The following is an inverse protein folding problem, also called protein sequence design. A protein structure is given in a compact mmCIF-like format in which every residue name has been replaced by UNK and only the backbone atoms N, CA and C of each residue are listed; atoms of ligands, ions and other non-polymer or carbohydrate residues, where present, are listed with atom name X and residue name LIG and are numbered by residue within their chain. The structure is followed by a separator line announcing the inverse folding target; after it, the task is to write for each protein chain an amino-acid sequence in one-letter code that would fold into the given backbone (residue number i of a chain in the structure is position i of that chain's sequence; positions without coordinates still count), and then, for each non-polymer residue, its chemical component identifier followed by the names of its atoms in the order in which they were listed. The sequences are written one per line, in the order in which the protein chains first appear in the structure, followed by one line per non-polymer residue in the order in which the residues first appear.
data_IF_740401266934
#
_entry.id   IF_740401266934
#
_cell.length_a   1.000
_cell.length_b   1.000
_cell.length_c   1.000
_cell.angle_alpha   90.00
_cell.angle_beta   90.00
_cell.angle_gamma   90.00
#
_symmetry.space_group_name_H-M   'P 1'
#
loop_
_entity.id
_entity.type
_entity.pdbx_description
1 polymer ?
#
# COMPACT_ATOMS: atom_id res chain seq x y z
N UNK A 1 -1.79 -1.24 15.54
CA UNK A 1 -2.75 -0.41 15.13
C UNK A 1 -3.31 -0.46 13.41
N UNK A 2 -4.23 -0.46 12.80
CA UNK A 2 -4.62 -0.71 11.34
C UNK A 2 -3.91 0.12 10.61
N UNK A 3 -2.92 -0.48 9.03
CA UNK A 3 -2.98 0.23 8.27
C UNK A 3 -3.90 0.14 6.86
N UNK A 4 -4.14 1.70 6.60
CA UNK A 4 -4.72 1.69 5.55
C UNK A 4 -3.91 2.27 4.01
N UNK A 5 -4.03 1.17 3.12
CA UNK A 5 -3.07 1.50 1.74
C UNK A 5 -4.29 1.97 0.82
N UNK A 6 -4.18 2.71 0.36
CA UNK A 6 -4.85 3.39 -0.96
C UNK A 6 -3.85 3.13 -2.33
N UNK A 7 -4.81 2.35 -3.12
CA UNK A 7 -3.29 1.52 -3.80
C UNK A 7 -4.40 1.74 -5.55
N UNK A 8 -3.71 1.74 -6.86
CA UNK A 8 -3.88 1.57 -8.18
C UNK A 8 -3.74 0.36 -8.37
N UNK A 9 -4.18 -0.65 -9.64
CA UNK A 9 -3.88 -2.15 -9.36
C UNK A 9 -5.17 -2.85 -10.01
N UNK A 10 -4.77 -4.22 -9.89
CA UNK A 10 -6.13 -4.78 -10.13
C UNK A 10 -5.89 -5.97 -8.79
N UNK A 11 -7.59 -6.33 -8.78
CA UNK A 11 -7.55 -8.07 -7.54
C UNK A 11 -7.49 -8.92 -8.04
N UNK A 12 -6.73 -10.00 -7.18
CA UNK A 12 -6.81 -11.35 -8.09
C UNK A 12 -6.87 -12.23 -7.11
N UNK A 13 -7.56 -13.50 -7.55
CA UNK A 13 -8.03 -14.55 -6.59
C UNK A 13 -6.55 -15.23 -5.97
N UNK A 14 -6.27 -15.31 -4.72
CA UNK A 14 -5.40 -16.09 -4.34
C UNK A 14 -4.74 -17.70 -4.81
N UNK A 15 -6.04 -18.32 -5.05
CA UNK A 15 -5.38 -19.56 -5.72
C UNK A 15 -4.39 -19.10 -7.23
N UNK A 16 -5.38 -18.27 -8.06
CA UNK A 16 -4.41 -17.92 -9.32
C UNK A 16 -3.35 -17.78 -9.05
N UNK A 17 -3.24 -16.62 -8.00
CA UNK A 17 -1.66 -16.13 -7.59
C UNK A 17 -0.58 -16.92 -7.03
N UNK A 18 -1.17 -17.54 -6.63
CA UNK A 18 -0.35 -18.93 -6.21
C UNK A 18 -0.17 -20.21 -6.92
N UNK A 19 -0.35 -20.25 -7.79
CA UNK A 19 -0.36 -21.03 -9.26
C UNK A 19 0.54 -20.21 -9.86
N UNK A 20 0.55 -19.04 -9.89
CA UNK A 20 1.92 -18.20 -10.75
C UNK A 20 2.83 -17.84 -9.56
N UNK A 21 2.46 -17.89 -8.94
CA UNK A 21 4.13 -18.21 -8.12
C UNK A 21 4.61 -19.67 -7.74
N UNK A 22 3.84 -20.88 -7.66
CA UNK A 22 4.91 -21.99 -7.59
C UNK A 22 5.32 -22.39 -9.30
N UNK A 23 4.52 -22.08 -10.65
CA UNK A 23 4.93 -21.96 -11.87
C UNK A 23 6.53 -21.47 -12.24
N UNK A 24 6.86 -19.91 -11.18
CA UNK A 24 7.75 -19.41 -10.89
C UNK A 24 8.95 -19.70 -10.34
N UNK A 25 8.66 -20.58 -9.51
CA UNK A 25 9.33 -21.24 -8.56
C UNK A 25 9.42 -20.01 -7.72
N UNK A 26 8.67 -20.00 -7.05
CA UNK A 26 7.78 -18.56 -5.54
C UNK A 26 7.29 -19.87 -4.91
N UNK A 27 7.80 -19.64 -3.48
CA UNK A 27 6.50 -19.73 -2.41
C UNK A 27 5.04 -19.29 -2.69
N UNK A 28 4.33 -20.40 -2.42
CA UNK A 28 3.22 -19.70 -2.52
C UNK A 28 2.65 -19.41 -1.42
N UNK A 29 1.67 -18.13 -1.34
CA UNK A 29 1.48 -17.29 -0.38
C UNK A 29 0.34 -18.09 0.32
N UNK A 30 -0.85 -19.07 0.14
CA UNK A 30 -1.53 -19.72 0.99
C UNK A 30 -2.49 -18.29 1.69
N UNK A 31 -3.05 -17.32 1.10
CA UNK A 31 -3.51 -16.23 1.54
C UNK A 31 -2.90 -15.41 2.73
N UNK A 32 -1.13 -16.44 3.26
CA UNK A 32 -0.88 -15.37 3.94
C UNK A 32 0.44 -14.67 3.13
N UNK A 33 0.49 -13.07 3.92
CA UNK A 33 1.03 -11.79 2.90
C UNK A 33 2.77 -12.18 3.72
N UNK A 34 3.59 -12.54 3.49
CA UNK A 34 4.81 -13.25 2.71
C UNK A 34 4.97 -11.88 2.04
N UNK A 35 6.19 -11.25 1.96
CA UNK A 35 7.06 -10.24 1.23
C UNK A 35 7.23 -10.71 -0.45
N UNK A 36 6.60 -10.82 -1.30
CA UNK A 36 7.28 -11.19 -2.38
C UNK A 36 7.04 -10.09 -3.39
N UNK A 37 8.02 -9.15 -3.37
CA UNK A 37 8.01 -7.73 -4.44
C UNK A 37 7.68 -8.55 -5.93
N UNK A 38 7.05 -8.43 -6.35
CA UNK A 38 6.59 -8.86 -7.75
C UNK A 38 7.75 -8.71 -8.97
N UNK A 39 8.70 -8.92 -9.24
CA UNK A 39 9.44 -8.92 -9.92
C UNK A 39 9.76 -9.90 -11.09
N UNK A 40 8.36 -10.09 -12.57
CA UNK A 40 8.48 -10.90 -13.52
C UNK A 40 9.98 -10.94 -13.79
N UNK A 41 10.68 -12.18 -13.93
CA UNK A 41 12.23 -12.34 -14.80
C UNK A 41 11.95 -11.41 -16.23
N UNK A 42 10.95 -10.74 -16.66
CA UNK A 42 10.92 -9.56 -17.76
C UNK A 42 10.86 -8.37 -16.90
N UNK A 43 10.65 -7.81 -16.38
CA UNK A 43 10.55 -6.43 -15.33
C UNK A 43 11.92 -5.83 -14.87
N UNK A 44 13.17 -6.86 -14.84
CA UNK A 44 14.77 -6.64 -14.20
C UNK A 44 15.02 -5.56 -15.42
N UNK A 45 14.14 -4.68 -16.50
CA UNK A 45 14.99 -3.72 -17.66
C UNK A 45 13.93 -2.88 -17.15
N UNK A 46 13.02 -2.57 -16.55
CA UNK A 46 12.45 -1.43 -16.06
C UNK A 46 12.69 -0.37 -15.05
N UNK A 47 13.51 0.65 -14.90
CA UNK A 47 13.70 1.80 -14.04
C UNK A 47 12.42 2.50 -13.47
N UNK A 48 11.77 1.26 -13.25
CA UNK A 48 10.41 1.96 -11.80
C UNK A 48 10.07 0.79 -11.21
N UNK A 49 9.63 1.33 -10.16
CA UNK A 49 9.46 0.53 -9.18
C UNK A 49 8.57 -1.17 -9.23
N UNK A 50 8.84 -1.76 -8.95
CA UNK A 50 8.37 -3.29 -9.25
C UNK A 50 6.93 -3.33 -8.65
N UNK A 51 5.96 -4.09 -9.38
CA UNK A 51 4.52 -4.27 -8.87
C UNK A 51 4.16 -4.75 -7.21
N UNK A 52 3.71 -4.37 -6.79
CA UNK A 52 3.60 -4.54 -4.84
C UNK A 52 2.46 -5.53 -4.62
N UNK A 53 2.67 -6.58 -3.84
CA UNK A 53 1.83 -7.29 -3.63
C UNK A 53 1.27 -6.89 -2.45
N UNK A 54 -0.27 -6.71 -2.40
CA UNK A 54 -1.52 -6.72 -1.04
C UNK A 54 -2.52 -7.77 -0.79
N UNK A 55 -2.17 -8.58 0.28
CA UNK A 55 -2.43 -9.54 0.76
C UNK A 55 -3.43 -8.78 2.14
N UNK A 56 -4.91 -8.34 2.08
CA UNK A 56 -5.01 -7.80 3.46
C UNK A 56 -5.40 -9.26 4.56
N UNK A 57 -4.97 -8.68 5.84
CA UNK A 57 -5.47 -9.67 6.73
C UNK A 57 -5.40 -8.84 8.00
N UNK A 58 -6.41 -9.16 8.71
CA UNK A 58 -7.07 -9.03 10.38
C UNK A 58 -7.05 -9.93 11.36
N UNK A 59 -6.67 -9.35 12.10
CA UNK A 59 -6.70 -10.68 13.23
C UNK A 59 -8.16 -10.65 13.89
N UNK A 60 -7.99 -11.90 13.98
CA UNK A 60 -10.22 -12.53 14.27
C UNK A 60 -10.69 -12.63 12.92
N UNK A 61 -10.68 -12.24 11.47
CA UNK A 61 -11.10 -12.32 10.76
C UNK A 61 -10.75 -13.78 9.60
N UNK A 62 -11.24 -14.44 8.77
CA UNK A 62 -10.78 -15.72 7.59
C UNK A 62 -9.81 -14.97 6.88
N UNK A 63 -8.93 -15.92 6.70
CA UNK A 63 -7.53 -15.28 5.46
C UNK A 63 -8.63 -14.52 3.93
N UNK A 64 -7.81 -13.60 4.02
CA UNK A 64 -8.45 -12.76 2.03
C UNK A 64 -8.09 -14.49 1.53
N UNK A 65 -9.42 -14.29 0.47
CA UNK A 65 -9.61 -14.95 -1.00
C UNK A 65 -9.17 -14.57 -1.93
N UNK A 66 -8.84 -13.28 -2.10
CA UNK A 66 -8.02 -12.30 -2.58
C UNK A 66 -6.40 -11.39 -2.09
N UNK A 67 -5.80 -11.22 -3.50
CA UNK A 67 -4.72 -10.25 -3.08
C UNK A 67 -4.95 -9.35 -4.48
N UNK A 68 -4.09 -7.88 -3.92
CA UNK A 68 -4.28 -6.83 -5.09
C UNK A 68 -2.40 -6.96 -5.15
N UNK A 69 -2.82 -6.68 -6.60
CA UNK A 69 -1.21 -6.46 -7.23
C UNK A 69 -1.38 -4.77 -7.70
N UNK A 70 -0.37 -3.76 -7.18
CA UNK A 70 -0.78 -2.14 -7.55
C UNK A 70 0.98 -1.99 -7.91
N UNK A 71 0.59 -0.93 -8.87
CA UNK A 71 1.66 -0.24 -10.03
C UNK A 71 1.96 0.81 -8.82
N UNK A 72 0.74 1.78 -8.07
CA UNK A 72 0.77 2.57 -7.02
C UNK A 72 0.15 2.44 -6.30
N UNK A 73 0.72 2.83 -4.76
CA UNK A 73 0.12 2.67 -3.96
C UNK A 73 0.71 3.64 -2.32
N UNK A 74 -0.15 4.13 -1.51
CA UNK A 74 0.18 5.11 -0.46
C UNK A 74 -0.38 4.65 0.41
N UNK A 75 0.28 4.64 1.91
CA UNK A 75 -0.24 4.42 3.19
C UNK A 75 -0.56 5.43 3.82
N UNK A 76 -1.68 5.28 4.30
CA UNK A 76 -2.59 6.65 5.54
C UNK A 76 -2.87 5.80 6.87
N UNK A 77 -2.01 6.27 7.70
CA UNK A 77 -1.67 6.15 9.21
C UNK A 77 -2.88 6.47 10.14
N UNK A 78 -3.55 7.90 10.29
CA UNK A 78 -4.23 8.27 10.34
C UNK A 78 -5.30 9.08 9.65
N UNK A 79 -4.82 10.60 9.35
CA UNK A 79 -5.31 11.38 8.15
C UNK A 79 -4.49 11.89 7.70
N UNK A 80 -4.83 12.09 6.02
CA UNK A 80 -3.61 13.04 5.44
C UNK A 80 -4.99 13.09 3.78
N UNK A 81 -4.87 14.16 3.12
CA UNK A 81 -5.04 14.56 2.01
C UNK A 81 -3.91 13.88 0.83
N UNK A 82 -4.84 13.14 0.16
CA UNK A 82 -3.75 12.44 -1.30
C UNK A 82 -4.17 12.96 -2.22
N UNK A 83 -3.54 13.57 -2.94
CA UNK A 83 -3.17 14.19 -4.85
C UNK A 83 -2.77 13.10 -5.49
N UNK A 84 -4.56 12.18 -5.77
CA UNK A 84 -4.62 11.01 -6.92
C UNK A 84 -4.23 11.09 -8.09
N UNK A 85 -3.98 12.45 -8.73
CA UNK A 85 -3.42 12.90 -9.85
C UNK A 85 -1.79 12.69 -9.86
N UNK A 86 -1.46 12.93 -9.18
CA UNK A 86 0.30 12.83 -8.80
C UNK A 86 0.71 11.66 -7.77
N UNK A 87 0.02 11.57 -6.46
CA UNK A 87 0.32 10.17 -5.91
C UNK A 87 -0.05 8.68 -6.71
N UNK A 88 -1.40 8.84 -7.33
CA UNK A 88 -2.08 7.41 -7.06
C UNK A 88 -1.90 7.58 -9.14
N UNK A 89 -1.24 7.33 -10.17
CA UNK A 89 -2.02 7.69 -11.31
C UNK A 89 -2.59 6.47 -12.15
N UNK A 90 -3.81 7.41 -12.52
CA UNK A 90 -4.69 6.39 -13.53
C UNK A 90 -3.81 5.46 -14.73
N UNK A 91 -2.77 5.96 -15.39
CA UNK A 91 -2.46 5.11 -16.25
C UNK A 91 -1.28 4.18 -15.86
N UNK A 92 -1.49 2.26 -16.16
CA UNK A 92 -0.33 1.96 -15.85
C UNK A 92 0.50 2.01 -16.07
N UNK A 93 1.68 1.39 -15.85
CA UNK A 93 3.10 1.29 -16.12
C UNK A 93 3.22 0.45 -16.82
N UNK A 94 3.66 1.10 -18.37
CA UNK A 94 4.25 -0.19 -19.68
C UNK A 94 5.09 -1.81 -19.05
N UNK A 95 4.37 -2.89 -19.24
CA UNK A 95 4.86 -3.68 -18.81
C UNK A 95 3.42 -4.73 -17.67
N UNK A 96 2.81 -3.25 -16.88
CA UNK A 96 2.01 -3.49 -16.27
C UNK A 96 0.61 -4.30 -16.61
N UNK A 97 0.46 -3.98 -18.15
CA UNK A 97 -0.98 -4.84 -18.58
C UNK A 97 -0.30 -6.51 -18.86
N UNK A 98 0.86 -6.49 -19.56
CA UNK A 98 1.56 -7.80 -19.38
C UNK A 98 1.28 -8.57 -18.57
N UNK A 99 2.04 -8.09 -17.36
CA UNK A 99 1.78 -8.91 -15.71
C UNK A 99 0.60 -9.10 -15.30
N UNK A 100 -0.61 -8.35 -15.71
CA UNK A 100 -1.70 -9.03 -15.53
C UNK A 100 -2.15 -9.83 -16.32
N UNK A 101 -2.12 -9.88 -17.56
CA UNK A 101 -2.71 -10.77 -18.56
C UNK A 101 -1.60 -12.31 -18.11
N UNK A 102 -0.57 -12.31 -17.68
CA UNK A 102 0.34 -13.05 -16.92
C UNK A 102 -0.11 -13.64 -16.08
N UNK A 103 -0.42 -13.17 -15.14
CA UNK A 103 -1.12 -13.63 -13.82
C UNK A 103 -2.45 -14.10 -14.51
N UNK A 104 -2.97 -13.57 -14.62
CA UNK A 104 -4.37 -13.97 -15.10
C UNK A 104 -4.41 -15.26 -15.91
N UNK A 105 -3.53 -15.62 -16.59
CA UNK A 105 -3.23 -16.53 -17.38
C UNK A 105 -3.16 -18.09 -16.53
N UNK A 106 -3.36 -17.95 -15.72
CA UNK A 106 -3.18 -18.89 -14.38
C UNK A 106 -4.35 -19.64 -13.66
N UNK A 107 -5.63 -18.63 -14.42
CA UNK A 107 -6.89 -19.35 -14.19
C UNK A 107 -7.41 -20.67 -14.29
N UNK A 108 -8.21 -21.31 -13.92
CA UNK A 108 -8.84 -22.67 -14.45
C UNK A 108 -10.16 -22.22 -14.77
N UNK A 109 -10.31 -23.25 -15.51
CA UNK A 109 -11.96 -23.12 -16.25
C UNK A 109 -13.27 -23.64 -14.90
N UNK A 110 -13.56 -22.14 -14.99
CA UNK A 110 -15.11 -22.29 -13.99
C UNK A 110 -14.53 -21.01 -12.87
N UNK A 111 -13.61 -20.47 -13.06
CA UNK A 111 -13.00 -19.43 -11.77
C UNK A 111 -13.19 -17.90 -12.68
N UNK A 112 -13.79 -17.94 -14.06
CA UNK A 112 -14.65 -16.85 -15.04
C UNK A 112 -14.98 -15.84 -13.79
N UNK A 113 -16.25 -16.51 -12.98
CA UNK A 113 -17.21 -15.71 -12.15
C UNK A 113 -16.12 -14.95 -11.28
N UNK A 114 -15.39 -15.66 -10.73
CA UNK A 114 -14.65 -15.03 -9.43
C UNK A 114 -13.69 -14.21 -10.21
N UNK A 115 -13.19 -13.94 -11.38
CA UNK A 115 -12.50 -13.22 -12.03
C UNK A 115 -13.22 -11.62 -12.75
N UNK A 116 -14.88 -12.47 -12.67
CA UNK A 116 -16.13 -11.27 -12.75
C UNK A 116 -16.12 -10.35 -11.88
N UNK A 117 -16.04 -10.98 -10.63
CA UNK A 117 -16.08 -10.59 -9.23
C UNK A 117 -15.13 -9.98 -8.38
N UNK A 118 -14.06 -10.03 -9.13
CA UNK A 118 -12.73 -9.19 -8.85
C UNK A 118 -12.56 -7.61 -9.74
N UNK A 119 -13.70 -7.44 -11.03
CA UNK A 119 -14.04 -6.35 -11.45
C UNK A 119 -13.01 -6.57 -13.04
N UNK A 120 -12.96 -7.73 -13.48
CA UNK A 120 -12.19 -7.80 -14.23
C UNK A 120 -12.69 -7.95 -15.88
N UNK A 121 -14.18 -7.92 -15.88
CA UNK A 121 -15.05 -8.06 -16.80
C UNK A 121 -15.56 -7.30 -17.45
N UNK A 122 -15.45 -6.02 -16.40
CA UNK A 122 -16.50 -4.88 -16.75
C UNK A 122 -16.57 -3.39 -17.43
N UNK A 123 -15.17 -3.33 -18.04
CA UNK A 123 -14.62 -2.11 -18.40
C UNK A 123 -13.64 -2.21 -19.88
N UNK A 124 -14.22 -2.66 -20.86
CA UNK A 124 -13.91 -2.64 -22.30
C UNK A 124 -13.53 -1.20 -22.50
N UNK A 125 -12.01 -0.53 -22.25
CA UNK A 125 -11.47 0.41 -22.59
C UNK A 125 -10.26 -0.17 -22.91
N UNK A 126 -9.34 0.43 -23.83
CA UNK A 126 -7.89 -0.09 -24.03
C UNK A 126 -6.73 0.40 -23.22
N UNK A 127 -7.20 0.70 -22.13
CA UNK A 127 -6.56 0.86 -20.01
C UNK A 127 -7.04 0.17 -19.68
N UNK A 128 -7.98 -0.94 -19.65
CA UNK A 128 -8.68 -2.48 -18.85
C UNK A 128 -8.27 -2.12 -17.82
N UNK A 129 -9.16 -2.09 -16.87
CA UNK A 129 -8.71 -2.76 -15.43
C UNK A 129 -8.10 -1.91 -13.84
N UNK A 130 -7.48 -0.81 -14.54
CA UNK A 130 -6.57 -0.70 -13.12
C UNK A 130 -7.75 0.45 -12.04
N UNK A 131 -7.97 -0.31 -11.27
CA UNK A 131 -9.02 0.08 -10.27
C UNK A 131 -8.26 0.76 -8.89
N UNK A 132 -8.91 1.52 -8.78
CA UNK A 132 -8.60 1.94 -7.13
C UNK A 132 -8.73 1.59 -6.31
N UNK A 133 -8.09 1.17 -4.98
CA UNK A 133 -8.91 0.21 -3.93
C UNK A 133 -8.10 0.96 -2.47
N UNK A 134 -9.37 1.05 -1.81
CA UNK A 134 -8.59 0.66 -0.21
C UNK A 134 -8.68 -0.83 0.43
N UNK A 135 -7.30 -0.80 1.03
CA UNK A 135 -6.92 -1.89 1.40
C UNK A 135 -6.89 -1.24 2.71
N UNK A 136 -7.35 -2.30 3.75
CA UNK A 136 -6.74 -2.20 5.38
C UNK A 136 -6.38 -3.40 6.07
N UNK A 137 -5.36 -3.59 6.49
CA UNK A 137 -4.96 -4.55 6.75
C UNK A 137 -4.01 -4.18 8.52
N UNK A 138 -4.29 -5.10 9.57
CA UNK A 138 -3.99 -5.03 10.65
C UNK A 138 -2.35 -4.81 10.47
N UNK A 139 -1.97 -3.91 11.48
CA UNK A 139 -0.13 -3.41 11.58
C UNK A 139 0.48 -4.71 11.62
N UNK A 140 1.59 -4.75 10.38
CA UNK A 140 2.72 -5.97 11.25
C UNK A 140 3.77 -5.04 11.28
N UNK A 141 4.87 -5.68 11.69
CA UNK A 141 5.98 -5.02 11.81
C UNK A 141 6.52 -5.11 10.22
N UNK A 142 6.66 -3.64 9.80
CA UNK A 142 7.18 -3.45 8.19
C UNK A 142 8.68 -3.00 9.00
N UNK A 143 9.47 -4.07 8.18
CA UNK A 143 11.01 -4.44 7.85
C UNK A 143 11.27 -3.02 7.35
N UNK A 144 11.42 -1.89 7.72
CA UNK A 144 11.29 -0.38 7.05
C UNK A 144 12.76 -0.33 7.46
N UNK A 145 14.15 -1.44 6.22
CA UNK A 145 15.43 -1.05 6.47
C UNK A 145 15.95 0.36 6.74
N UNK A 146 15.15 1.50 6.41
CA UNK A 146 15.27 2.35 7.00
C UNK A 146 13.97 3.37 7.77
N UNK A 147 14.21 3.24 9.29
CA UNK A 147 13.30 4.15 9.67
C UNK A 147 12.88 5.30 9.21
N UNK A 148 12.09 5.37 8.26
CA UNK A 148 11.52 6.57 8.00
C UNK A 148 11.17 7.73 9.25
N UNK A 149 12.25 8.01 10.11
CA UNK A 149 11.81 9.15 11.08
C UNK A 149 12.42 10.09 10.24
N UNK A 150 11.27 10.89 9.85
CA UNK A 150 11.47 12.01 9.55
C UNK A 150 12.49 12.47 10.38
N UNK A 151 13.64 13.58 10.07
CA UNK A 151 14.53 14.42 10.92
C UNK A 151 13.22 15.06 11.19
N UNK A 152 12.60 15.30 13.21
CA UNK A 152 11.71 16.03 13.35
C UNK A 152 12.18 17.33 13.20
N UNK A 153 11.59 17.88 12.35
CA UNK A 153 10.96 19.55 12.10
C UNK A 153 10.70 20.41 13.29
N UNK A 154 9.95 19.46 14.72
CA UNK A 154 9.46 20.27 15.54
C UNK A 154 10.58 20.90 16.22
N UNK A 155 10.97 21.93 16.34
CA UNK A 155 11.39 23.36 17.14
C UNK A 155 10.48 23.77 18.00
N UNK A 156 11.17 24.59 18.78
CA UNK A 156 10.61 25.33 19.78
C UNK A 156 10.89 26.86 18.92
N UNK A 157 9.77 27.54 19.03
CA UNK A 157 9.53 28.93 18.68
C UNK A 157 10.19 29.92 19.31
N UNK A 158 10.43 29.78 20.40
CA UNK A 158 10.99 30.56 21.70
C UNK A 158 12.29 30.32 21.86
N UNK A 159 13.28 29.13 21.68
CA UNK A 159 14.99 28.42 21.87
C UNK A 159 14.98 27.67 20.84
N UNK A 160 14.43 27.97 20.02
CA UNK A 160 15.22 26.60 18.49
C UNK A 160 15.41 25.27 18.85
N UNK A 161 15.18 24.73 20.39
CA UNK A 161 15.05 23.60 20.37
C UNK A 161 14.74 22.39 19.60
N UNK A 162 15.31 21.43 19.51
CA UNK A 162 14.55 20.63 18.48
C UNK A 162 14.08 19.20 19.07
N UNK A 163 13.30 18.63 19.35
CA UNK A 163 12.27 17.67 19.86
C UNK A 163 11.72 16.89 18.60
N UNK A 164 11.88 14.93 19.31
CA UNK A 164 11.41 14.26 18.26
C UNK A 164 10.09 13.83 18.50
N UNK A 165 9.55 14.35 19.83
CA UNK A 165 8.06 14.04 19.66
C UNK A 165 7.59 15.23 20.23
N UNK A 166 6.08 15.85 19.75
CA UNK A 166 5.66 16.74 19.89
C UNK A 166 5.46 16.89 21.66
N UNK A 167 5.10 16.30 22.01
CA UNK A 167 4.51 16.11 23.70
C UNK A 167 5.63 16.60 24.31
N UNK A 168 7.07 16.49 24.08
CA UNK A 168 8.24 17.09 24.83
C UNK A 168 8.42 18.12 24.30
N UNK A 169 8.13 18.97 22.88
CA UNK A 169 8.09 20.19 22.46
C UNK A 169 7.17 20.93 23.20
N UNK A 170 6.02 20.70 23.64
CA UNK A 170 4.69 21.44 24.76
C UNK A 170 5.04 21.34 26.13
N UNK A 171 5.45 20.13 26.43
CA UNK A 171 6.36 20.08 28.14
C UNK A 171 7.21 21.46 28.24
N UNK A 172 8.27 21.18 26.92
CA UNK A 172 9.59 22.22 27.32
C UNK A 172 8.35 23.63 27.10
N UNK A 173 7.66 23.70 26.16
CA UNK A 173 7.06 25.27 25.92
C UNK A 173 6.43 26.01 27.43
N UNK A 174 5.76 24.66 28.10
CA UNK A 174 4.92 24.94 29.50
C UNK A 174 5.95 25.23 30.79
N UNK A 175 7.05 24.09 30.45
CA UNK A 175 7.82 24.47 31.69
C UNK A 175 8.94 25.53 31.48
N UNK A 176 9.59 25.80 30.71
CA UNK A 176 10.16 26.46 30.00
C UNK A 176 10.14 27.79 29.67
N UNK A 177 9.02 28.26 28.93
CA UNK A 177 8.82 29.45 28.48
C UNK A 177 7.54 30.18 28.96
N UNK A 178 7.02 29.35 30.25
CA UNK A 178 5.40 29.45 30.63
C UNK A 178 4.42 29.43 29.84
N UNK A 179 4.33 28.67 28.61
CA UNK A 179 3.19 28.64 27.17
C UNK A 179 1.63 27.89 28.15
N UNK A 180 0.78 27.94 28.38
CA UNK A 180 -0.23 27.75 28.31
C UNK A 180 -0.56 27.24 27.39
N UNK A 181 -0.54 25.15 27.72
CA UNK A 181 -0.98 24.68 26.54
C UNK A 181 -2.70 25.06 26.43
N UNK A 182 -2.86 25.61 25.55
CA UNK A 182 -3.98 26.09 24.79
C UNK A 182 -4.32 24.23 23.64
N UNK A 183 -5.40 23.21 24.41
CA UNK A 183 -5.59 22.54 23.55
C UNK A 183 -6.07 22.13 22.02
N UNK A 184 -6.11 23.63 21.58
CA UNK A 184 -6.35 23.71 19.95
C UNK A 184 -4.89 23.30 19.08
N UNK A 185 -5.02 21.84 18.65
CA UNK A 185 -4.60 21.57 17.55
C UNK A 185 -4.22 23.01 16.31
N UNK A 186 -2.62 22.38 15.84
CA UNK A 186 -2.63 23.85 15.16
C UNK A 186 -3.33 23.37 13.92
N UNK A 187 -4.11 25.23 13.47
CA UNK A 187 -5.00 25.02 12.00
C UNK A 187 -4.32 24.62 10.82
N UNK A 188 -3.03 24.26 10.91
CA UNK A 188 -2.45 23.72 9.96
C UNK A 188 -1.69 22.41 9.66
N UNK A 189 -2.53 21.33 10.30
CA UNK A 189 -2.47 20.35 10.13
C UNK A 189 -3.01 19.06 9.36
#
# INVERSE_FOLDING_TARGET
MGLTVILRGFKVPIAVLDRFFASNGVEETNGNPSPPILSPRRMRHSARPPARLFIPQRQGHARSTYGYVAYAYTMVYSQRMIDLARELPDQAPPGFAELRREILGFAEEGEEALLQVAGIQGAEGEDGASLLFIVVTDEREFPLERTFMRQSDLRCDHCAAVFDYWFDLLYHRRDTHGVELSHSLPVDL
#
